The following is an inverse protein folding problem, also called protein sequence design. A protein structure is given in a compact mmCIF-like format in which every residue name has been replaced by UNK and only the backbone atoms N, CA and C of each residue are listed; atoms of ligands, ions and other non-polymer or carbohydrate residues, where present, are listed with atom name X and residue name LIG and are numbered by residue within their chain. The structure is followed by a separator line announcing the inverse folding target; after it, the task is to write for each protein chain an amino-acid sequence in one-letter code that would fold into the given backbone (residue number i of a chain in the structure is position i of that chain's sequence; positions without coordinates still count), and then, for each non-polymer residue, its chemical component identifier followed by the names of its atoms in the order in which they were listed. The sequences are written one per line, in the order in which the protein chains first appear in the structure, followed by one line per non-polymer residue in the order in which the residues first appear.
data_IF_099764071013
#
_entry.id   IF_099764071013
#
_cell.length_a   1.000
_cell.length_b   1.000
_cell.length_c   1.000
_cell.angle_alpha   90.00
_cell.angle_beta   90.00
_cell.angle_gamma   90.00
#
_symmetry.space_group_name_H-M   'P 1'
#
loop_
_entity.id
_entity.type
_entity.pdbx_description
1 polymer ?
#
# COMPACT_ATOMS: atom_id res chain seq x y z
N UNK A 1 2.47 -16.42 18.51
CA UNK A 1 2.41 -16.66 17.20
C UNK A 1 3.91 -15.95 15.96
N UNK A 2 4.45 -16.19 15.00
CA UNK A 2 5.17 -15.61 14.25
C UNK A 2 4.33 -15.43 12.85
N UNK A 3 4.67 -13.93 12.69
CA UNK A 3 4.10 -13.59 11.05
C UNK A 3 5.44 -14.25 9.89
N UNK A 4 6.59 -13.92 10.29
CA UNK A 4 7.31 -14.12 9.56
C UNK A 4 7.61 -15.78 9.03
N UNK A 5 7.63 -16.14 7.59
CA UNK A 5 7.71 -17.27 7.34
C UNK A 5 6.41 -17.82 7.48
N UNK A 6 5.72 -17.83 8.08
CA UNK A 6 4.04 -18.15 7.97
C UNK A 6 2.97 -18.15 7.07
N UNK A 7 1.91 -18.88 7.19
CA UNK A 7 0.62 -19.00 6.22
C UNK A 7 0.15 -17.35 6.49
N UNK A 8 0.12 -17.13 7.35
CA UNK A 8 -0.18 -14.99 7.73
C UNK A 8 0.71 -14.58 6.30
N UNK A 9 1.78 -14.17 6.66
CA UNK A 9 2.83 -13.70 5.65
C UNK A 9 2.36 -14.26 4.13
N UNK A 10 2.35 -15.49 3.88
CA UNK A 10 2.06 -16.16 2.32
C UNK A 10 0.91 -15.31 2.25
N UNK A 11 -0.48 -15.26 3.07
CA UNK A 11 -1.96 -15.01 2.54
C UNK A 11 -1.85 -13.23 2.30
N UNK A 12 -1.23 -12.70 2.61
CA UNK A 12 -1.14 -11.23 2.58
C UNK A 12 0.46 -10.76 1.50
N UNK A 13 0.95 -11.53 0.96
CA UNK A 13 1.59 -11.96 -0.31
C UNK A 13 1.03 -11.78 -1.68
N UNK A 14 0.01 -13.39 -0.98
CA UNK A 14 -0.56 -13.70 -2.35
C UNK A 14 -2.01 -12.37 -2.90
N UNK A 15 -2.57 -12.03 -1.88
CA UNK A 15 -3.41 -10.94 -2.00
C UNK A 15 -2.69 -9.52 -2.44
N UNK A 16 -1.50 -9.53 -2.56
CA UNK A 16 -0.62 -8.43 -2.73
C UNK A 16 -0.50 -8.74 -4.45
N UNK A 17 0.01 -9.70 -4.41
CA UNK A 17 0.55 -10.48 -5.98
C UNK A 17 -0.84 -10.65 -6.73
N UNK A 18 -2.33 -10.75 -6.42
CA UNK A 18 -3.21 -10.89 -6.81
C UNK A 18 -4.52 -9.60 -7.28
N UNK A 19 -4.17 -8.97 -6.40
CA UNK A 19 -4.88 -7.07 -6.13
C UNK A 19 -4.21 -6.17 -6.39
N UNK A 20 -2.95 -5.89 -5.88
CA UNK A 20 -2.25 -4.84 -5.66
C UNK A 20 -1.29 -5.15 -7.32
N UNK A 21 -0.44 -6.09 -7.46
CA UNK A 21 0.45 -5.81 -9.19
C UNK A 21 -0.16 -5.82 -9.88
N UNK A 22 -1.22 -6.65 -9.67
CA UNK A 22 -1.99 -6.70 -11.26
C UNK A 22 -2.31 -5.21 -11.37
N UNK A 23 -2.81 -4.94 -10.53
CA UNK A 23 -3.61 -3.07 -10.70
C UNK A 23 -2.64 -2.43 -11.67
N UNK A 24 -1.46 -2.41 -10.34
CA UNK A 24 0.08 -1.62 -10.88
C UNK A 24 0.47 -1.85 -12.50
N UNK A 25 0.34 -2.98 -12.47
CA UNK A 25 0.73 -3.70 -14.21
C UNK A 25 -0.14 -3.46 -15.50
N UNK A 26 -1.51 -2.96 -14.81
CA UNK A 26 -2.62 -2.34 -15.96
C UNK A 26 -2.35 -0.99 -16.00
N UNK A 27 -2.22 0.03 -14.95
CA UNK A 27 -1.93 1.29 -14.75
C UNK A 27 -0.99 1.57 -15.60
N UNK A 28 -0.14 0.88 -15.33
CA UNK A 28 1.79 0.99 -16.13
C UNK A 28 1.29 0.83 -17.86
N UNK A 29 0.62 -0.59 -17.64
CA UNK A 29 0.30 -1.21 -19.53
C UNK A 29 -0.19 0.71 -20.26
N UNK A 30 -1.39 0.71 -19.36
CA UNK A 30 -2.16 1.99 -19.91
C UNK A 30 -1.71 2.95 -20.52
N UNK A 31 -0.43 3.31 -19.14
CA UNK A 31 0.49 4.40 -19.30
C UNK A 31 1.74 4.42 -20.11
N UNK A 32 2.09 3.36 -21.05
CA UNK A 32 2.70 2.67 -22.87
C UNK A 32 1.64 3.18 -23.91
N UNK A 33 1.07 3.24 -23.60
CA UNK A 33 -0.22 3.47 -24.59
C UNK A 33 -0.47 1.83 -25.39
N UNK A 34 -0.55 0.62 -24.76
CA UNK A 34 -0.74 -0.43 -25.24
C UNK A 34 -2.13 -0.75 -24.95
N UNK A 35 -3.02 0.49 -24.27
CA UNK A 35 -4.82 0.06 -24.14
C UNK A 35 -4.99 -0.36 -25.41
N UNK A 36 -6.62 -1.54 -25.45
CA UNK A 36 -7.32 -1.53 -26.38
C UNK A 36 -8.54 -0.71 -26.44
N UNK A 37 -8.04 0.11 -25.10
CA UNK A 37 -9.13 1.66 -25.04
C UNK A 37 -8.41 2.74 -24.60
N UNK A 38 -8.27 3.51 -25.44
CA UNK A 38 -8.11 4.67 -25.40
C UNK A 38 -8.87 5.71 -24.77
N UNK A 39 -9.92 5.68 -24.29
CA UNK A 39 -9.94 6.44 -23.06
C UNK A 39 -9.44 6.07 -21.54
N UNK A 40 -8.47 6.78 -21.19
CA UNK A 40 -8.07 7.10 -20.45
C UNK A 40 -9.08 7.47 -18.53
N UNK A 41 -10.72 7.48 -19.06
CA UNK A 41 -11.89 7.97 -18.20
C UNK A 41 -11.81 7.14 -16.77
N UNK A 42 -10.83 5.88 -17.20
CA UNK A 42 -10.91 4.73 -16.22
C UNK A 42 -9.87 4.46 -15.18
N UNK A 43 -8.55 4.86 -15.73
CA UNK A 43 -7.60 5.54 -14.92
C UNK A 43 -7.45 6.08 -13.79
N UNK A 44 -8.50 7.06 -12.93
CA UNK A 44 -8.69 7.68 -11.47
C UNK A 44 -9.34 6.60 -10.76
N UNK A 45 -10.27 5.64 -11.01
CA UNK A 45 -11.01 4.74 -10.98
C UNK A 45 -9.81 2.93 -10.42
N UNK A 46 -9.07 2.90 -11.04
CA UNK A 46 -7.80 1.82 -11.27
C UNK A 46 -7.06 2.46 -10.21
N UNK A 47 -7.08 3.54 -9.92
CA UNK A 47 -5.64 3.92 -8.96
C UNK A 47 -6.69 4.08 -7.72
N UNK A 48 -7.64 4.46 -7.39
CA UNK A 48 -8.53 4.81 -5.97
C UNK A 48 -8.46 2.78 -5.54
N UNK A 49 -9.08 1.92 -6.66
CA UNK A 49 -9.06 0.58 -6.32
C UNK A 49 -7.32 0.01 -5.47
N UNK A 50 -6.48 0.16 -6.75
CA UNK A 50 -5.02 -0.01 -6.09
C UNK A 50 -5.17 0.38 -4.49
N UNK A 51 -5.12 1.64 -4.70
CA UNK A 51 -4.96 2.03 -2.86
C UNK A 51 -5.95 1.59 -1.85
N UNK A 52 -7.11 1.53 -2.70
CA UNK A 52 -8.09 0.73 -1.20
C UNK A 52 -7.69 -0.69 -0.98
N UNK A 53 -6.99 -1.31 -2.17
CA UNK A 53 -6.22 -2.77 -1.66
C UNK A 53 -5.04 -2.97 -0.56
N UNK A 54 -4.35 -1.41 -0.78
CA UNK A 54 -3.42 -1.11 0.09
C UNK A 54 -3.87 -0.80 1.58
N UNK A 55 -5.07 0.10 1.83
CA UNK A 55 -5.35 -0.03 2.99
C UNK A 55 -5.76 -1.02 3.72
N UNK A 56 -6.73 -1.84 2.98
CA UNK A 56 -7.19 -3.19 3.23
C UNK A 56 -6.24 -3.66 3.95
N UNK A 57 -4.61 -3.89 3.00
CA UNK A 57 -3.70 -4.90 4.00
C UNK A 57 -3.46 -4.43 5.47
N UNK A 58 -3.35 -2.63 5.31
CA UNK A 58 -2.87 -2.23 6.69
C UNK A 58 -3.72 -1.96 7.35
N UNK A 59 -4.93 -2.46 7.15
CA UNK A 59 -5.96 -1.95 8.71
C UNK A 59 -6.14 -3.61 9.26
N UNK A 60 -5.88 -4.58 8.08
CA UNK A 60 -5.55 -5.89 8.78
C UNK A 60 -4.76 -6.34 9.75
N UNK A 61 -3.61 -5.53 8.85
CA UNK A 61 -2.06 -5.71 10.01
C UNK A 61 -2.17 -5.02 10.98
N UNK A 62 -2.71 -4.13 10.96
CA UNK A 62 -2.78 -3.17 12.15
C UNK A 62 -3.37 -3.41 13.25
N UNK A 63 -4.85 -4.47 12.96
CA UNK A 63 -5.56 -4.93 13.79
C UNK A 63 -5.41 -6.07 14.11
N UNK A 64 -4.10 -7.07 13.93
CA UNK A 64 -3.87 -8.06 14.17
C UNK A 64 -2.30 -7.89 14.75
N UNK A 65 -2.04 -7.13 14.65
CA UNK A 65 -0.14 -6.74 15.01
C UNK A 65 0.32 -7.62 16.31
N UNK A 66 -0.79 -7.20 17.47
CA UNK A 66 -0.62 -7.54 18.62
C UNK A 66 -0.66 -9.30 18.68
N UNK A 67 -0.99 -9.96 17.75
CA UNK A 67 -1.30 -10.97 17.80
C UNK A 67 0.30 -12.11 17.81
N UNK A 68 0.94 -11.39 16.87
CA UNK A 68 2.75 -11.84 16.42
C UNK A 68 3.65 -11.27 17.33
N UNK A 69 4.52 -12.62 17.83
CA UNK A 69 5.80 -12.28 19.00
C UNK A 69 7.07 -11.36 18.31
N UNK A 70 6.65 -11.79 16.54
CA UNK A 70 7.61 -10.47 15.56
C UNK A 70 7.24 -9.73 14.86
N UNK A 71 6.82 -8.69 16.01
CA UNK A 71 6.12 -7.51 15.83
C UNK A 71 6.96 -6.32 15.23
N UNK A 72 8.40 -6.26 15.39
CA UNK A 72 9.82 -5.88 14.66
C UNK A 72 9.34 -5.95 13.07
N UNK A 73 9.01 -7.20 12.71
CA UNK A 73 8.86 -7.77 11.12
C UNK A 73 8.02 -7.45 10.52
N UNK A 74 7.12 -6.96 11.39
CA UNK A 74 5.29 -7.03 11.11
C UNK A 74 5.50 -5.30 10.83
N UNK A 75 5.85 -4.48 11.35
CA UNK A 75 5.82 -3.26 11.12
C UNK A 75 6.91 -2.50 10.42
N UNK A 76 7.65 -3.87 10.17
CA UNK A 76 8.81 -3.39 8.85
C UNK A 76 8.32 -3.99 7.33
N UNK A 77 6.93 -4.68 7.79
CA UNK A 77 6.56 -5.28 6.15
C UNK A 77 5.28 -4.23 6.11
N UNK A 78 4.73 -3.66 6.68
CA UNK A 78 4.08 -2.65 6.80
C UNK A 78 4.61 -1.11 6.34
N UNK A 79 6.30 -1.17 6.55
CA UNK A 79 6.66 0.40 6.32
C UNK A 79 6.71 -0.27 4.63
N UNK A 80 7.51 -1.65 4.62
CA UNK A 80 8.03 -1.61 2.73
C UNK A 80 6.58 -1.62 1.87
N UNK A 81 4.97 -2.17 2.72
CA UNK A 81 4.15 -1.79 1.90
C UNK A 81 3.91 -0.38 1.88
N UNK A 82 4.08 0.42 2.43
CA UNK A 82 3.99 1.68 2.17
C UNK A 82 4.73 2.52 1.03
N UNK A 83 6.21 2.30 1.99
CA UNK A 83 6.91 2.85 0.77
C UNK A 83 6.81 2.05 -0.92
N UNK A 84 6.36 1.08 -0.95
CA UNK A 84 5.94 0.60 -2.78
C UNK A 84 4.62 1.52 -3.00
N UNK A 85 3.68 1.68 -2.29
CA UNK A 85 2.61 2.09 -2.75
C UNK A 85 2.80 3.86 -3.18
N UNK A 86 3.78 4.33 -1.99
CA UNK A 86 4.27 5.91 -2.58
C UNK A 86 4.90 5.91 -3.37
N UNK A 87 5.51 5.17 -3.90
CA UNK A 87 6.35 4.29 -5.00
C UNK A 87 5.43 4.63 -6.42
N UNK A 88 4.24 4.14 -6.30
CA UNK A 88 4.02 3.67 -7.07
C UNK A 88 2.50 5.06 -7.66
N UNK A 89 2.19 5.48 -6.59
CA UNK A 89 1.23 6.45 -6.50
C UNK A 89 2.05 7.68 -6.77
N UNK A 90 3.42 8.26 -6.92
CA UNK A 90 4.20 9.04 -7.79
C UNK A 90 4.13 8.98 -8.98
N UNK A 91 4.30 7.77 -9.46
CA UNK A 91 3.92 7.26 -10.87
C UNK A 91 3.48 7.79 -11.17
N UNK A 92 2.33 6.70 -10.96
CA UNK A 92 0.71 7.59 -11.64
C UNK A 92 0.74 8.92 -11.64
N UNK A 93 0.82 9.87 -10.09
CA UNK A 93 0.57 11.33 -10.56
C UNK A 93 1.75 11.83 -11.66
N UNK A 94 2.68 11.65 -12.47
CA UNK A 94 3.62 12.04 -12.99
C UNK A 94 3.02 11.23 -14.77
N UNK A 95 2.83 10.17 -14.54
CA UNK A 95 2.57 9.68 -16.20
C UNK A 95 1.10 9.98 -16.35
N UNK A 96 0.12 10.25 -15.17
CA UNK A 96 -1.12 10.74 -15.54
C UNK A 96 -1.37 11.80 -14.72
N UNK A 97 -1.48 13.08 -15.27
CA UNK A 97 -1.19 14.24 -14.47
C UNK A 97 -2.90 14.65 -13.92
N UNK A 98 -3.53 14.46 -14.83
CA UNK A 98 -4.73 14.34 -14.54
C UNK A 98 -5.53 13.59 -13.25
N UNK A 99 -4.63 12.69 -12.80
CA UNK A 99 -5.05 11.62 -11.38
C UNK A 99 -3.45 11.89 -10.47
N UNK A 100 -3.04 13.50 -10.57
CA UNK A 100 -2.10 13.73 -9.78
C UNK A 100 -2.69 14.29 -8.30
N UNK A 101 -3.59 15.28 -8.31
CA UNK A 101 -4.44 15.45 -7.03
C UNK A 101 -4.96 14.46 -6.21
N UNK A 102 -5.39 13.03 -6.65
CA UNK A 102 -6.04 12.08 -5.84
C UNK A 102 -4.88 11.27 -5.54
N UNK A 103 -3.71 11.20 -6.46
CA UNK A 103 -2.51 10.32 -6.00
C UNK A 103 -1.97 10.66 -4.65
N UNK A 104 -1.62 12.59 -4.95
CA UNK A 104 -1.08 13.05 -3.20
C UNK A 104 -1.82 13.22 -2.56
N UNK A 105 -3.10 13.32 -2.64
CA UNK A 105 -3.87 12.80 -1.02
C UNK A 105 -3.98 11.39 -0.35
N UNK A 106 -3.48 10.64 -1.33
CA UNK A 106 -3.52 8.66 -0.89
C UNK A 106 -2.05 8.65 -0.53
N UNK A 107 -0.97 9.36 -0.55
CA UNK A 107 0.29 9.41 -0.65
C UNK A 107 0.36 10.47 0.60
N UNK A 108 -0.74 11.96 1.13
CA UNK A 108 -0.57 12.37 2.09
C UNK A 108 -1.23 11.66 3.32
N UNK A 109 -2.16 10.88 3.05
CA UNK A 109 -2.96 9.63 3.83
C UNK A 109 -2.12 8.35 4.37
N UNK A 110 -1.26 7.85 3.90
CA UNK A 110 -0.26 6.97 4.16
C UNK A 110 1.06 7.32 4.54
N UNK A 111 1.35 8.63 4.18
CA UNK A 111 2.27 9.25 5.28
C UNK A 111 2.33 9.29 6.68
N UNK A 112 0.95 9.77 6.47
CA UNK A 112 0.24 10.20 8.01
C UNK A 112 0.34 9.04 8.52
N UNK A 113 -0.34 8.34 8.24
CA UNK A 113 -0.51 6.81 8.81
C UNK A 113 1.12 6.09 9.70
N UNK A 114 1.76 6.08 8.62
CA UNK A 114 3.12 5.91 9.05
C UNK A 114 3.38 7.00 10.60
N UNK A 115 3.85 7.49 10.05
CA UNK A 115 4.11 9.22 10.93
C UNK A 115 3.28 8.80 12.72
N UNK A 116 2.40 8.02 12.53
CA UNK A 116 0.98 8.37 13.57
C UNK A 116 1.66 6.74 14.40
N UNK A 117 1.75 5.58 13.46
CA UNK A 117 2.89 4.91 14.13
C UNK A 117 4.16 4.47 14.98
N UNK A 118 4.59 5.53 14.18
CA UNK A 118 6.57 5.52 14.94
C UNK A 118 6.18 6.96 16.21
N UNK A 119 5.06 7.81 16.73
CA UNK A 119 4.68 8.27 17.80
C UNK A 119 4.08 7.60 18.91
N UNK A 120 3.55 6.51 18.67
CA UNK A 120 3.10 5.73 19.51
C UNK A 120 4.41 4.37 20.27
N UNK A 121 4.86 4.34 19.59
CA UNK A 121 6.04 2.99 19.47
C UNK A 121 7.19 3.69 19.98
N UNK A 122 7.81 4.89 19.82
CA UNK A 122 8.87 5.57 20.96
C UNK A 122 7.73 6.13 22.31
N UNK A 123 6.50 6.12 22.36
CA UNK A 123 5.92 6.81 23.53
C UNK A 123 6.12 4.84 24.50
N UNK A 124 5.97 3.89 24.21
CA UNK A 124 5.42 2.92 24.32
C UNK A 124 6.94 2.19 24.80
N UNK A 125 8.14 2.41 24.67
CA UNK A 125 9.53 2.46 24.80
C UNK A 125 10.15 3.22 25.84
N UNK A 126 9.27 4.54 25.88
CA UNK A 126 10.02 5.10 27.47
C UNK A 126 9.17 4.50 28.89
N UNK A 127 8.59 3.77 28.83
CA UNK A 127 7.58 3.29 29.96
C UNK A 127 8.30 1.68 30.18
N UNK A 128 9.53 1.20 30.01
CA UNK A 128 9.82 0.28 30.18
C UNK A 128 11.32 0.27 30.82
#
# INVERSE_FOLDING_TARGET
MKFKDSVFEDHYNEYWNKKVVVLDDTIRTISLGFGLFHNNDHVPSLIEKYYQHVQNILSKLNEQTYLFEDIEYVQKYKKDTVAQAIEDLRFYACVFPECANISEKFIETLNSSLNAQEKINHTTASFI
#
